data_IF_562166346792
#
_entry.id   IF_562166346792
#
_cell.length_a   1.000
_cell.length_b   1.000
_cell.length_c   1.000
_cell.angle_alpha   90.00
_cell.angle_beta   90.00
_cell.angle_gamma   90.00
#
_symmetry.space_group_name_H-M   'P 1'
#
loop_
_entity.id
_entity.type
_entity.pdbx_description
1 polymer ?
#
# COMPACT_ATOMS: atom_id res chain seq x y z
N UNK A 1 -19.66 61.69 -8.85
CA UNK A 1 -18.87 60.21 -8.53
C UNK A 1 -17.61 60.01 -8.92
N UNK A 2 -17.14 59.64 -7.22
CA UNK A 2 -15.71 58.82 -6.85
C UNK A 2 -15.47 59.00 -5.66
N UNK A 3 -15.96 57.83 -5.14
CA UNK A 3 -15.58 56.93 -3.86
C UNK A 3 -14.14 55.97 -3.58
N UNK A 4 -13.37 57.13 -2.74
CA UNK A 4 -12.41 56.68 -1.73
C UNK A 4 -12.36 55.90 -0.59
N UNK A 5 -11.56 54.56 -0.98
CA UNK A 5 -11.62 53.38 -0.30
C UNK A 5 -10.30 53.45 0.47
N UNK A 6 -10.83 53.85 1.73
CA UNK A 6 -9.68 53.99 3.00
C UNK A 6 -9.64 52.38 3.34
N UNK A 7 -8.32 51.83 2.96
CA UNK A 7 -7.76 50.62 3.70
C UNK A 7 -7.17 50.71 5.14
N UNK A 8 -8.42 50.56 5.83
CA UNK A 8 -7.86 50.19 7.36
C UNK A 8 -7.38 48.84 7.41
N UNK A 9 -6.00 48.82 8.30
CA UNK A 9 -5.75 47.44 9.29
C UNK A 9 -6.25 47.59 10.34
N UNK A 10 -6.44 46.86 10.90
CA UNK A 10 -7.21 46.23 11.99
C UNK A 10 -6.01 45.94 12.81
N UNK A 11 -5.15 46.00 12.66
CA UNK A 11 -3.93 45.81 13.83
C UNK A 11 -2.95 46.75 14.46
N UNK A 12 -3.25 47.81 13.93
CA UNK A 12 -2.91 49.59 14.74
C UNK A 12 -3.66 50.10 15.06
N UNK A 13 -4.11 49.77 16.40
CA UNK A 13 -4.67 50.70 17.49
C UNK A 13 -3.52 51.26 17.81
N UNK A 14 -3.65 52.62 17.47
CA UNK A 14 -2.52 53.70 17.98
C UNK A 14 -2.85 54.24 19.57
N UNK A 15 -3.05 54.02 20.17
CA UNK A 15 -3.55 54.25 21.20
C UNK A 15 -2.66 53.18 22.81
N UNK A 16 -1.40 52.99 22.25
CA UNK A 16 -0.81 53.21 23.57
C UNK A 16 0.20 53.75 23.27
N UNK A 17 0.65 54.79 23.47
CA UNK A 17 1.51 55.52 23.96
C UNK A 17 1.81 55.67 25.72
N UNK A 18 2.72 54.79 24.81
CA UNK A 18 3.14 54.73 26.92
C UNK A 18 4.02 56.16 27.46
N UNK A 19 3.31 56.15 28.43
CA UNK A 19 3.61 57.41 29.17
C UNK A 19 5.12 57.32 29.45
N UNK A 20 6.19 57.52 29.11
CA UNK A 20 7.69 57.35 29.03
C UNK A 20 8.29 58.23 30.39
N UNK A 21 7.40 59.06 30.73
CA UNK A 21 7.07 60.55 31.99
C UNK A 21 6.77 60.12 32.85
N UNK A 22 6.13 59.25 33.42
CA UNK A 22 5.54 58.58 34.17
C UNK A 22 6.97 57.76 35.14
N UNK A 23 7.07 56.49 34.43
CA UNK A 23 8.62 55.53 34.41
C UNK A 23 9.71 56.03 35.17
N UNK A 24 9.92 58.01 34.39
CA UNK A 24 11.29 58.41 34.87
C UNK A 24 11.10 58.89 36.20
N UNK A 25 10.00 59.59 36.77
CA UNK A 25 9.59 60.36 37.90
C UNK A 25 9.51 59.68 39.10
N UNK A 26 9.82 58.12 39.25
CA UNK A 26 10.24 57.13 40.44
C UNK A 26 11.35 57.76 41.15
N UNK A 27 11.58 58.66 41.84
CA UNK A 27 12.70 58.68 42.86
C UNK A 27 14.05 57.77 43.27
N UNK A 28 14.97 57.90 42.65
CA UNK A 28 16.12 56.67 42.98
C UNK A 28 16.75 57.23 44.36
N UNK A 29 16.18 56.87 45.29
CA UNK A 29 17.41 56.19 46.87
C UNK A 29 16.52 55.50 47.80
N UNK A 30 17.14 54.71 48.38
CA UNK A 30 17.77 54.22 49.43
C UNK A 30 16.81 53.96 50.79
N UNK A 31 16.55 52.39 51.07
CA UNK A 31 16.99 52.66 52.97
C UNK A 31 15.12 52.66 53.34
N UNK A 32 14.69 51.50 53.25
CA UNK A 32 13.69 50.52 54.18
C UNK A 32 13.13 49.48 53.82
N UNK A 33 13.14 48.46 54.14
CA UNK A 33 12.14 47.57 53.43
C UNK A 33 10.93 47.34 53.08
N UNK A 34 10.42 47.52 52.24
CA UNK A 34 9.06 47.42 52.17
C UNK A 34 8.40 46.11 52.00
N UNK A 35 8.42 45.56 53.81
CA UNK A 35 7.53 44.63 53.95
C UNK A 35 6.08 44.24 53.33
N UNK A 36 6.37 43.80 51.50
CA UNK A 36 5.17 43.55 51.07
C UNK A 36 4.02 42.90 51.77
N UNK A 37 2.93 43.43 52.13
CA UNK A 37 1.92 43.17 52.84
C UNK A 37 1.10 42.26 52.27
N UNK A 38 1.31 40.50 52.63
CA UNK A 38 0.33 39.83 51.96
C UNK A 38 -0.71 39.54 52.62
N UNK A 39 -1.95 40.29 51.89
CA UNK A 39 -3.05 40.34 51.58
C UNK A 39 -3.79 40.21 50.34
N UNK A 40 -4.09 39.94 49.91
CA UNK A 40 -5.26 39.09 48.63
C UNK A 40 -4.51 38.49 47.19
N UNK A 41 -3.54 38.06 47.47
CA UNK A 41 -3.51 37.08 45.85
C UNK A 41 -3.62 35.58 46.34
N UNK A 42 -4.78 35.13 47.33
CA UNK A 42 -4.71 33.57 47.34
C UNK A 42 -5.88 33.04 46.08
N UNK A 43 -6.76 33.84 45.65
CA UNK A 43 -8.15 33.63 44.91
C UNK A 43 -7.49 33.95 43.54
N UNK A 44 -6.94 34.85 43.09
CA UNK A 44 -6.14 34.82 41.33
C UNK A 44 -5.54 33.35 41.23
N UNK A 45 -4.79 33.28 42.06
CA UNK A 45 -3.52 32.48 42.07
C UNK A 45 -4.45 30.90 42.02
N UNK A 46 -5.46 30.67 42.74
CA UNK A 46 -5.89 29.09 42.38
C UNK A 46 -7.41 28.88 41.09
N UNK A 47 -7.37 30.00 40.76
CA UNK A 47 -8.24 30.57 39.23
C UNK A 47 -7.33 29.81 38.11
N UNK A 48 -6.07 30.61 37.71
CA UNK A 48 -5.08 30.09 36.87
C UNK A 48 -4.68 28.86 37.19
N UNK A 49 -4.68 28.37 38.26
CA UNK A 49 -4.12 26.36 38.62
C UNK A 49 -5.37 25.98 38.70
N UNK A 50 -6.41 26.12 38.33
CA UNK A 50 -7.58 25.23 37.88
C UNK A 50 -8.20 25.54 36.45
N UNK A 51 -7.51 26.57 35.87
CA UNK A 51 -7.44 26.99 34.14
C UNK A 51 -6.03 25.89 33.67
N UNK A 52 -5.02 26.09 34.31
CA UNK A 52 -4.08 24.87 34.46
C UNK A 52 -3.91 23.72 34.10
N UNK A 53 -4.51 23.19 35.14
CA UNK A 53 -5.80 21.43 34.90
C UNK A 53 -6.11 21.56 34.17
N UNK A 54 -7.09 21.95 34.00
CA UNK A 54 -8.40 21.92 32.95
C UNK A 54 -7.15 21.91 31.34
N UNK A 55 -6.70 22.82 31.04
CA UNK A 55 -5.74 22.44 29.57
C UNK A 55 -4.33 21.38 29.82
N UNK A 56 -4.53 21.04 30.98
CA UNK A 56 -3.34 19.91 30.98
C UNK A 56 -4.21 18.51 30.62
N UNK A 57 -5.76 18.25 31.27
CA UNK A 57 -6.18 17.43 31.24
C UNK A 57 -7.12 16.64 29.94
N UNK A 58 -6.92 18.44 29.19
CA UNK A 58 -7.71 18.21 27.58
C UNK A 58 -6.84 18.30 26.92
N UNK A 59 -5.16 18.18 26.93
CA UNK A 59 -3.76 17.91 26.45
C UNK A 59 -4.12 16.29 26.54
N UNK A 60 -4.37 15.75 27.43
CA UNK A 60 -3.78 14.61 27.88
C UNK A 60 -5.35 13.52 26.99
N UNK A 61 -6.14 14.30 26.65
CA UNK A 61 -6.99 13.46 26.17
C UNK A 61 -7.34 13.50 24.40
N UNK A 62 -6.83 15.10 24.09
CA UNK A 62 -5.99 14.91 22.65
C UNK A 62 -5.18 13.99 22.55
N UNK A 63 -4.29 13.74 23.69
CA UNK A 63 -3.02 12.86 23.10
C UNK A 63 -3.47 11.62 23.38
N UNK A 64 -4.18 11.15 24.46
CA UNK A 64 -4.86 9.39 23.80
C UNK A 64 -6.01 9.46 23.17
N UNK A 65 -6.83 10.05 22.34
CA UNK A 65 -7.26 10.04 21.49
C UNK A 65 -6.14 9.52 19.99
N UNK A 66 -5.25 10.36 19.84
CA UNK A 66 -4.33 10.96 18.92
C UNK A 66 -3.55 9.28 18.77
N UNK A 67 -3.29 8.91 20.05
CA UNK A 67 -2.31 7.63 20.09
C UNK A 67 -3.02 6.38 19.81
N UNK A 68 -4.59 6.08 20.10
CA UNK A 68 -5.51 5.36 19.69
C UNK A 68 -6.11 5.17 18.64
N UNK A 69 -6.06 6.38 18.08
CA UNK A 69 -6.40 6.93 16.83
C UNK A 69 -5.21 6.03 15.79
N UNK A 70 -4.03 6.69 16.08
CA UNK A 70 -2.69 6.38 15.10
C UNK A 70 -2.62 4.64 15.35
N UNK A 71 -3.09 3.50 16.46
CA UNK A 71 -2.67 2.38 16.94
C UNK A 71 -3.67 1.62 15.92
N UNK A 72 -5.53 2.03 15.49
CA UNK A 72 -6.24 1.45 14.88
C UNK A 72 -5.94 1.67 13.38
N UNK A 73 -5.27 2.82 13.39
CA UNK A 73 -4.60 3.31 11.56
C UNK A 73 -3.99 2.12 11.37
N UNK A 74 -2.41 1.66 12.12
CA UNK A 74 -1.48 0.92 11.64
C UNK A 74 -2.53 -0.60 12.04
N UNK A 75 -3.13 -0.31 12.53
CA UNK A 75 -3.70 -2.43 12.43
C UNK A 75 -4.56 -2.53 11.22
N UNK A 76 -5.31 -1.35 10.25
CA UNK A 76 -5.76 -1.43 9.35
C UNK A 76 -4.62 -1.44 8.26
N UNK A 77 -3.93 -0.93 8.31
CA UNK A 77 -2.50 -0.89 7.03
C UNK A 77 -1.96 -2.10 6.90
N UNK A 78 -1.98 -2.80 8.09
CA UNK A 78 -1.03 -4.16 8.24
C UNK A 78 -2.35 -5.39 7.96
N UNK A 79 -3.55 -4.84 8.45
CA UNK A 79 -4.41 -6.19 7.71
C UNK A 79 -4.62 -5.75 5.78
N UNK A 80 -5.07 -4.11 5.74
CA UNK A 80 -4.77 -4.24 4.10
C UNK A 80 -3.58 -4.66 3.41
N UNK A 81 -2.32 -4.53 3.95
CA UNK A 81 -0.87 -5.37 3.46
C UNK A 81 -1.31 -6.64 3.00
N UNK A 82 -1.96 -7.60 4.07
CA UNK A 82 -1.85 -8.98 4.11
C UNK A 82 -2.95 -9.60 3.01
N UNK A 83 -4.32 -8.18 2.59
CA UNK A 83 -5.45 -8.73 1.67
C UNK A 83 -4.78 -8.28 0.18
N UNK A 84 -3.75 -7.25 0.61
CA UNK A 84 -3.25 -7.06 -0.68
C UNK A 84 -2.40 -8.29 -1.34
N UNK A 85 -1.18 -8.43 -0.30
CA UNK A 85 -0.22 -9.79 -0.83
C UNK A 85 -1.75 -11.03 -1.29
N UNK A 86 -2.13 -11.57 -0.62
CA UNK A 86 -2.91 -12.37 -0.65
C UNK A 86 -3.73 -12.01 -2.37
N UNK A 87 -4.11 -10.92 -2.56
CA UNK A 87 -4.43 -10.86 -3.81
C UNK A 87 -3.88 -10.60 -4.83
N UNK A 88 -2.57 -9.99 -4.71
CA UNK A 88 -1.28 -10.34 -5.33
C UNK A 88 -0.81 -11.62 -6.00
N UNK A 89 -1.11 -12.56 -4.86
CA UNK A 89 -0.69 -14.10 -5.05
C UNK A 89 -1.24 -14.66 -6.15
N UNK A 90 -2.88 -14.65 -5.89
CA UNK A 90 -4.03 -14.94 -6.58
C UNK A 90 -3.82 -14.19 -8.23
N UNK A 91 -3.38 -12.99 -8.34
CA UNK A 91 -2.77 -12.64 -9.68
C UNK A 91 -1.90 -13.45 -10.28
N UNK A 92 -0.80 -13.58 -9.66
CA UNK A 92 -0.06 -14.43 -10.36
C UNK A 92 -0.24 -16.10 -10.39
N UNK A 93 -1.16 -16.62 -10.04
CA UNK A 93 -1.41 -17.79 -10.43
C UNK A 93 -2.79 -17.40 -11.26
N UNK A 94 -3.35 -16.70 -11.76
CA UNK A 94 -4.48 -16.31 -12.53
C UNK A 94 -3.52 -16.10 -13.84
N UNK A 95 -2.12 -15.32 -13.43
CA UNK A 95 -1.20 -15.49 -15.01
C UNK A 95 -0.68 -16.62 -14.99
N UNK A 96 -0.89 -17.77 -14.74
CA UNK A 96 0.00 -18.63 -15.10
C UNK A 96 -1.22 -19.75 -15.68
N UNK A 97 -2.81 -19.57 -15.11
CA UNK A 97 -3.73 -19.94 -16.17
C UNK A 97 -3.94 -19.40 -17.63
N UNK A 98 -3.71 -17.89 -17.69
CA UNK A 98 -3.90 -17.60 -18.90
C UNK A 98 -3.28 -17.97 -19.94
N UNK A 99 -1.50 -18.38 -19.59
CA UNK A 99 -0.50 -18.34 -20.04
C UNK A 99 -0.58 -19.84 -20.65
N UNK A 100 -1.07 -20.66 -20.02
CA UNK A 100 -1.67 -22.05 -20.04
C UNK A 100 -2.66 -22.09 -20.90
N UNK A 101 -3.59 -20.89 -21.05
CA UNK A 101 -4.62 -21.06 -21.91
C UNK A 101 -4.40 -20.92 -23.32
N UNK A 102 -3.13 -19.12 -23.51
CA UNK A 102 -2.75 -19.11 -24.52
C UNK A 102 -1.78 -20.12 -25.14
N UNK A 103 -1.21 -20.82 -24.53
CA UNK A 103 -0.15 -22.22 -25.47
C UNK A 103 -1.38 -23.14 -25.79
N UNK A 104 -2.28 -23.72 -24.68
CA UNK A 104 -3.07 -24.02 -26.08
C UNK A 104 -3.94 -23.46 -27.05
N UNK A 105 -4.02 -22.46 -26.90
CA UNK A 105 -4.76 -21.99 -28.36
C UNK A 105 -3.44 -21.91 -29.33
N UNK A 106 -2.30 -21.71 -29.23
CA UNK A 106 -1.32 -22.02 -30.28
C UNK A 106 -1.07 -23.27 -30.37
N UNK A 107 -1.39 -24.69 -29.76
CA UNK A 107 -1.22 -25.95 -30.34
C UNK A 107 -2.28 -26.33 -31.01
N UNK A 108 -3.80 -25.84 -30.77
CA UNK A 108 -4.96 -25.41 -31.10
C UNK A 108 -4.31 -24.92 -32.87
N UNK A 109 -4.48 -24.12 -32.75
CA UNK A 109 -3.96 -23.25 -34.31
C UNK A 109 -3.26 -23.83 -34.58
N UNK A 110 -1.63 -24.62 -34.19
CA UNK A 110 -1.20 -25.45 -35.06
C UNK A 110 -1.54 -26.61 -35.87
N UNK A 111 -2.04 -27.20 -34.95
CA UNK A 111 -2.82 -29.03 -34.94
C UNK A 111 -4.14 -28.43 -35.99
N UNK A 112 -4.80 -27.11 -36.28
CA UNK A 112 -6.05 -27.19 -37.19
C UNK A 112 -5.07 -26.95 -38.79
N UNK A 113 -3.49 -26.15 -38.85
CA UNK A 113 -3.44 -26.16 -39.91
C UNK A 113 -2.73 -27.42 -40.66
N UNK A 114 -2.56 -28.24 -39.78
CA UNK A 114 -1.71 -29.35 -39.57
C UNK A 114 -3.13 -30.53 -40.25
N UNK A 115 -4.13 -30.17 -39.61
CA UNK A 115 -5.78 -30.91 -39.69
C UNK A 115 -6.05 -29.96 -41.47
N UNK A 116 -5.88 -29.35 -41.69
CA UNK A 116 -6.20 -28.78 -43.06
C UNK A 116 -5.83 -29.26 -43.81
N UNK A 117 -3.94 -29.36 -43.73
CA UNK A 117 -3.30 -30.33 -45.59
C UNK A 117 -4.42 -31.95 -45.47
N UNK A 118 -4.06 -32.30 -44.05
CA UNK A 118 -4.76 -33.95 -44.43
C UNK A 118 -6.27 -33.82 -44.95
N UNK A 119 -7.17 -32.31 -44.76
CA UNK A 119 -8.48 -32.46 -44.72
C UNK A 119 -8.16 -32.25 -46.51
N UNK A 120 -7.26 -31.37 -46.98
CA UNK A 120 -6.66 -30.98 -48.37
C UNK A 120 -6.29 -32.53 -49.11
N UNK A 121 -5.17 -33.37 -48.39
CA UNK A 121 -4.73 -34.32 -49.05
C UNK A 121 -6.29 -35.34 -49.36
N UNK A 122 -7.14 -35.91 -48.35
CA UNK A 122 -8.58 -36.40 -48.48
C UNK A 122 -9.01 -36.04 -49.47
N UNK A 123 -9.34 -34.90 -49.79
CA UNK A 123 -10.41 -34.35 -51.43
C UNK A 123 -9.56 -34.85 -52.36
N UNK A 124 -8.35 -34.99 -52.73
CA UNK A 124 -7.67 -35.12 -53.61
C UNK A 124 -7.49 -37.05 -54.13
N UNK A 125 -7.61 -37.55 -52.89
CA UNK A 125 -7.97 -39.01 -53.40
C UNK A 125 -9.03 -39.34 -53.86
N UNK A 126 -10.21 -38.72 -53.25
CA UNK A 126 -11.34 -39.17 -53.54
C UNK A 126 -11.56 -38.47 -55.59
N UNK A 127 -11.22 -37.72 -56.01
CA UNK A 127 -11.13 -37.59 -57.19
C UNK A 127 -10.43 -37.92 -58.10
N UNK A 128 -9.23 -38.89 -57.63
CA UNK A 128 -7.71 -38.77 -58.81
C UNK A 128 -7.67 -40.19 -59.22
N UNK A 129 -8.42 -41.05 -58.56
CA UNK A 129 -8.09 -42.69 -58.86
C UNK A 129 -8.39 -43.43 -60.91
N UNK A 130 -8.60 -42.29 -61.37
CA UNK A 130 -9.39 -42.48 -62.84
C UNK A 130 -7.68 -42.32 -63.45
N UNK A 131 -6.47 -41.77 -63.34
CA UNK A 131 -5.59 -41.14 -63.74
C UNK A 131 -4.50 -41.76 -63.35
N UNK A 132 -4.53 -41.89 -62.15
CA UNK A 132 -2.77 -42.72 -61.81
C UNK A 132 -2.77 -44.39 -61.75
N UNK A 133 -3.84 -44.98 -62.00
CA UNK A 133 -3.84 -46.65 -62.32
C UNK A 133 -2.78 -46.90 -63.14
N UNK A 134 -2.12 -45.96 -64.16
CA UNK A 134 -1.32 -46.38 -65.25
C UNK A 134 0.24 -45.74 -65.50
N UNK A 135 0.67 -45.14 -64.43
CA UNK A 135 1.95 -45.01 -63.99
C UNK A 135 2.52 -44.65 -62.85
N UNK A 136 3.37 -45.40 -61.85
CA UNK A 136 4.01 -45.82 -60.45
C UNK A 136 4.71 -44.66 -60.03
N UNK A 137 4.91 -44.38 -59.20
CA UNK A 137 5.21 -43.76 -58.58
C UNK A 137 4.74 -43.48 -56.56
N UNK A 138 5.76 -44.31 -55.82
CA UNK A 138 5.52 -43.97 -54.64
C UNK A 138 5.58 -42.78 -54.07
N UNK A 139 4.95 -42.24 -53.04
CA UNK A 139 5.29 -41.19 -52.37
C UNK A 139 4.43 -40.80 -50.89
N UNK A 140 4.94 -41.64 -50.05
CA UNK A 140 4.72 -41.45 -48.00
C UNK A 140 5.13 -40.21 -47.51
N UNK A 141 4.64 -39.42 -46.94
CA UNK A 141 4.52 -38.27 -46.42
C UNK A 141 5.03 -38.79 -44.79
N UNK A 142 5.99 -39.23 -44.36
CA UNK A 142 5.97 -38.78 -42.96
C UNK A 142 6.64 -37.56 -42.48
N UNK A 143 6.23 -36.63 -41.71
CA UNK A 143 6.47 -35.62 -41.28
C UNK A 143 6.45 -35.43 -39.97
N UNK A 144 7.67 -35.24 -39.36
CA UNK A 144 7.85 -34.92 -37.96
C UNK A 144 6.83 -33.81 -37.60
N UNK A 145 6.27 -33.93 -36.61
CA UNK A 145 6.48 -32.94 -35.73
C UNK A 145 7.55 -32.50 -34.52
N UNK A 146 8.17 -31.28 -34.67
CA UNK A 146 8.66 -30.60 -33.91
C UNK A 146 8.40 -30.23 -32.68
N UNK A 147 8.19 -30.68 -31.79
CA UNK A 147 7.56 -30.81 -30.44
C UNK A 147 9.33 -29.61 -30.07
N UNK A 148 9.60 -28.65 -29.80
CA UNK A 148 10.09 -28.05 -29.14
C UNK A 148 9.90 -26.24 -28.97
N UNK A 149 8.85 -26.23 -28.06
CA UNK A 149 8.57 -24.96 -27.41
C UNK A 149 10.05 -24.66 -25.86
N UNK A 150 10.60 -24.06 -26.45
CA UNK A 150 11.73 -23.18 -25.09
C UNK A 150 10.47 -22.64 -24.00
N UNK A 151 10.42 -23.45 -22.91
CA UNK A 151 10.35 -22.73 -22.08
C UNK A 151 10.64 -21.48 -21.34
N UNK A 152 9.35 -20.80 -21.78
CA UNK A 152 9.44 -19.18 -21.36
C UNK A 152 9.17 -19.02 -20.26
N UNK A 153 10.21 -19.22 -19.00
CA UNK A 153 9.73 -18.87 -17.92
C UNK A 153 9.48 -17.13 -17.99
N UNK A 154 8.30 -15.83 -17.94
CA UNK A 154 8.10 -15.28 -17.34
C UNK A 154 7.52 -14.90 -15.88
N UNK A 155 9.13 -15.08 -15.22
CA UNK A 155 9.24 -14.22 -14.01
C UNK A 155 8.29 -13.08 -14.13
N UNK A 156 6.54 -13.02 -13.60
CA UNK A 156 6.21 -11.33 -13.28
C UNK A 156 6.85 -10.44 -12.33
N UNK A 157 7.43 -9.32 -12.83
CA UNK A 157 7.82 -7.81 -11.89
C UNK A 157 6.89 -8.08 -10.44
N UNK A 158 5.56 -8.72 -9.84
CA UNK A 158 4.77 -8.72 -9.05
C UNK A 158 5.38 -9.93 -8.26
N UNK A 159 5.79 -10.77 -8.77
CA UNK A 159 6.33 -11.81 -7.99
C UNK A 159 7.58 -11.82 -6.83
N UNK A 160 8.24 -10.92 -7.87
CA UNK A 160 9.54 -10.11 -6.63
C UNK A 160 8.84 -9.11 -5.97
N UNK A 161 8.09 -8.32 -6.00
CA UNK A 161 7.22 -6.83 -5.32
C UNK A 161 6.36 -8.31 -3.79
N UNK A 162 5.81 -9.29 -4.15
CA UNK A 162 5.62 -9.92 -3.32
C UNK A 162 6.22 -10.38 -2.16
N UNK A 163 7.69 -11.12 -2.83
CA UNK A 163 8.82 -11.59 -2.27
C UNK A 163 9.46 -10.74 -1.00
N UNK A 164 9.70 -9.42 -1.64
CA UNK A 164 10.67 -8.44 -0.77
C UNK A 164 9.17 -7.90 0.25
N UNK A 165 8.32 -7.63 -0.12
CA UNK A 165 7.02 -7.16 0.66
C UNK A 165 6.74 -8.25 2.21
N UNK A 166 6.70 -9.46 1.95
CA UNK A 166 6.65 -10.97 2.17
C UNK A 166 7.91 -10.89 3.38
N UNK A 167 9.25 -10.34 3.12
CA UNK A 167 10.47 -10.21 4.14
C UNK A 167 10.39 -8.72 5.24
N UNK A 168 9.58 -7.96 4.46
CA UNK A 168 9.54 -6.13 5.11
C UNK A 168 8.44 -6.75 6.23
N UNK A 169 7.29 -7.22 5.83
CA UNK A 169 6.42 -7.41 6.79
C UNK A 169 6.52 -8.35 8.02
N UNK A 170 7.11 -9.34 7.54
CA UNK A 170 8.11 -10.36 8.96
C UNK A 170 9.28 -9.38 9.46
N UNK A 171 9.75 -8.85 9.36
CA UNK A 171 10.64 -7.59 10.27
C UNK A 171 10.24 -6.68 10.49
N UNK A 172 8.45 -6.02 9.91
CA UNK A 172 7.33 -5.38 10.59
C UNK A 172 7.24 -5.59 11.73
N UNK A 173 6.53 -6.99 11.82
CA UNK A 173 5.80 -7.80 12.93
C UNK A 173 6.38 -8.04 13.65
N UNK A 174 8.02 -8.18 14.00
CA UNK A 174 8.71 -8.62 15.02
C UNK A 174 9.12 -7.35 16.11
N UNK A 175 8.89 -6.12 15.57
CA UNK A 175 9.29 -5.03 15.89
C UNK A 175 8.05 -3.98 16.31
N UNK A 176 6.67 -3.61 15.92
CA UNK A 176 5.54 -3.55 16.22
C UNK A 176 4.89 -3.63 17.93
N UNK A 177 4.68 -2.31 18.35
CA UNK A 177 3.99 -2.34 19.48
C UNK A 177 2.74 -3.07 19.86
N UNK A 178 2.06 -3.27 19.11
CA UNK A 178 0.48 -3.79 18.93
C UNK A 178 0.71 -5.53 19.23
N UNK A 179 1.96 -6.26 18.83
CA UNK A 179 1.90 -7.48 19.01
C UNK A 179 2.92 -7.68 20.05
N UNK A 180 3.43 -7.15 20.63
CA UNK A 180 4.20 -6.81 21.97
C UNK A 180 3.08 -7.26 23.13
N UNK A 181 1.72 -6.47 22.90
CA UNK A 181 0.71 -6.72 23.97
C UNK A 181 0.58 -8.39 24.05
N UNK A 182 0.38 -9.09 23.10
CA UNK A 182 -0.09 -10.33 23.23
C UNK A 182 0.82 -11.50 24.60
N UNK A 183 1.92 -11.10 24.21
CA UNK A 183 2.75 -11.85 25.12
C UNK A 183 3.23 -11.55 26.49
N UNK A 184 2.24 -11.15 27.57
CA UNK A 184 3.11 -10.44 28.84
C UNK A 184 3.45 -11.32 29.57
N UNK A 185 4.62 -11.87 29.82
CA UNK A 185 4.60 -12.47 31.36
C UNK A 185 4.19 -11.43 32.83
N UNK A 186 3.16 -11.60 33.35
CA UNK A 186 2.59 -11.08 34.22
C UNK A 186 3.74 -10.76 35.43
N UNK A 187 3.35 -9.66 36.40
CA UNK A 187 3.91 -10.16 37.44
C UNK A 187 5.51 -10.17 38.03
N UNK A 188 6.44 -8.61 37.94
CA UNK A 188 7.53 -8.59 38.86
C UNK A 188 7.04 -7.26 39.33
N UNK A 189 6.48 -6.94 40.91
CA UNK A 189 6.87 -5.75 41.34
C UNK A 189 7.72 -4.89 42.32
N UNK A 190 9.05 -5.60 41.93
CA UNK A 190 10.16 -5.22 42.63
C UNK A 190 11.33 -4.50 41.57
N UNK A 191 10.71 -3.80 40.52
CA UNK A 191 12.17 -3.13 39.46
C UNK A 191 11.88 -1.72 39.71
N UNK A 192 11.18 -1.18 40.93
CA UNK A 192 11.47 -0.27 41.36
C UNK A 192 12.39 0.31 42.58
N UNK A 193 13.36 0.05 42.57
CA UNK A 193 14.46 0.40 43.50
C UNK A 193 15.55 1.01 42.96
N UNK A 194 15.50 1.22 41.95
CA UNK A 194 17.35 1.49 41.33
C UNK A 194 17.87 2.95 40.47
N UNK A 195 16.58 3.81 40.53
CA UNK A 195 16.96 5.34 40.69
C UNK A 195 16.87 6.11 41.71
N UNK A 196 17.44 6.07 42.83
CA UNK A 196 17.59 6.74 43.56
C UNK A 196 19.16 7.24 43.87
N UNK A 197 19.65 7.49 43.04
CA UNK A 197 21.55 7.98 43.03
C UNK A 197 21.83 8.33 41.31
N UNK A 198 21.12 9.34 41.32
CA UNK A 198 21.73 10.47 40.40
C UNK A 198 21.32 12.13 40.94
N UNK A 199 22.09 12.81 41.80
CA UNK A 199 22.16 13.86 41.74
C UNK A 199 22.65 14.84 40.54
N UNK A 200 20.98 15.64 40.39
CA UNK A 200 21.73 16.78 39.73
C UNK A 200 20.85 16.74 37.94
N UNK A 201 19.67 16.99 38.02
CA UNK A 201 18.82 17.34 36.65
C UNK A 201 17.56 18.20 37.70
N UNK A 202 16.90 19.32 36.92
CA UNK A 202 16.29 20.06 37.58
C UNK A 202 14.84 19.57 37.85
N UNK A 203 13.84 19.69 38.50
CA UNK A 203 13.03 19.45 39.01
C UNK A 203 12.02 19.62 37.75
N UNK A 204 11.42 19.44 36.26
CA UNK A 204 10.65 20.17 35.52
C UNK A 204 9.27 19.30 36.13
N UNK A 205 8.37 19.63 35.90
CA UNK A 205 7.38 19.23 36.33
C UNK A 205 6.63 17.71 35.95
N UNK A 206 5.90 16.71 36.61
CA UNK A 206 5.87 15.66 36.27
C UNK A 206 5.06 15.32 34.98
N UNK A 207 4.26 16.05 34.63
CA UNK A 207 3.02 16.62 33.75
C UNK A 207 4.04 16.76 32.38
N UNK A 208 5.29 17.19 31.96
CA UNK A 208 6.51 17.32 30.68
C UNK A 208 6.89 15.97 30.65
N UNK A 209 7.26 15.00 31.88
CA UNK A 209 7.90 13.79 31.49
C UNK A 209 6.95 12.74 30.54
N UNK A 210 5.82 13.11 31.36
CA UNK A 210 4.84 12.17 30.43
C UNK A 210 3.88 12.21 28.86
N UNK A 211 4.20 13.50 28.74
CA UNK A 211 3.81 14.30 27.68
C UNK A 211 4.98 14.35 26.01
N UNK A 212 6.07 13.75 26.92
CA UNK A 212 7.35 13.30 25.99
C UNK A 212 7.14 12.15 25.53
N UNK A 213 6.90 11.13 26.22
CA UNK A 213 6.41 9.93 26.29
C UNK A 213 5.48 9.64 24.96
N UNK A 214 4.52 10.25 25.16
CA UNK A 214 3.38 10.21 24.13
C UNK A 214 3.97 10.71 22.49
N UNK A 215 4.31 11.91 22.89
CA UNK A 215 4.83 12.51 21.79
C UNK A 215 5.94 11.65 20.40
N UNK A 216 7.07 11.21 21.63
CA UNK A 216 7.55 9.96 20.79
C UNK A 216 7.33 8.74 20.54
N UNK A 217 5.71 8.30 20.94
CA UNK A 217 5.24 7.04 20.53
C UNK A 217 4.40 7.51 18.95
N UNK A 218 3.90 8.50 19.05
CA UNK A 218 3.06 9.19 18.37
C UNK A 218 4.00 9.46 17.02
N UNK A 219 4.88 10.21 16.88
CA UNK A 219 6.29 9.60 16.06
C UNK A 219 6.38 8.51 15.58
N UNK A 220 6.50 7.73 16.12
CA UNK A 220 6.89 6.10 15.93
C UNK A 220 6.07 5.89 15.22
N UNK A 221 5.05 5.83 15.54
CA UNK A 221 3.44 5.73 14.93
C UNK A 221 3.28 5.82 13.69
N UNK A 222 3.47 6.88 13.82
CA UNK A 222 3.37 8.20 12.21
C UNK A 222 4.50 7.29 11.36
N UNK A 223 5.45 7.12 11.98
CA UNK A 223 6.37 6.70 11.02
C UNK A 223 6.22 5.49 10.41
N UNK A 224 5.84 4.33 10.94
CA UNK A 224 5.10 3.21 10.49
C UNK A 224 4.44 3.02 9.86
N UNK A 225 3.22 3.84 10.18
CA UNK A 225 2.49 4.09 9.07
C UNK A 225 2.68 4.81 7.43
N UNK A 226 4.26 5.90 7.29
CA UNK A 226 4.22 6.21 6.57
C UNK A 226 5.20 4.86 5.58
N UNK A 227 5.89 4.14 6.14
CA UNK A 227 6.52 2.80 5.90
C UNK A 227 5.24 1.83 5.11
N UNK A 228 4.27 1.59 6.10
CA UNK A 228 3.14 0.69 5.70
C UNK A 228 2.60 1.76 4.25
N UNK A 229 2.12 2.93 4.25
CA UNK A 229 1.65 3.17 2.97
C UNK A 229 2.47 3.01 1.91
N UNK A 230 3.66 3.44 2.06
CA UNK A 230 5.14 3.58 1.07
C UNK A 230 4.58 1.27 0.27
N UNK A 231 4.62 0.64 1.48
CA UNK A 231 4.50 -0.59 1.11
C UNK A 231 3.59 -1.17 0.26
N UNK A 232 2.27 0.06 0.67
CA UNK A 232 0.80 -0.54 0.13
C UNK A 232 0.97 0.61 -1.25
N UNK A 233 1.42 1.27 -1.21
CA UNK A 233 1.52 1.84 -2.71
C UNK A 233 2.01 1.02 -3.75
N UNK A 234 3.91 0.73 -3.52
CA UNK A 234 4.39 -0.28 -4.22
C UNK A 234 3.75 -1.23 -4.25
N UNK A 235 2.74 -2.06 -3.96
CA UNK A 235 1.89 -3.29 -3.90
C UNK A 235 1.16 -3.03 -4.85
N UNK A 236 0.24 -1.54 -5.03
CA UNK A 236 -0.89 -1.03 -5.92
C UNK A 236 0.00 -1.01 -7.42
N UNK A 237 0.85 -0.03 -7.07
CA UNK A 237 1.65 -0.06 -8.53
C UNK A 237 1.48 -1.50 -9.33
N UNK A 238 2.70 -2.51 -8.52
CA UNK A 238 2.81 -3.84 -8.95
C UNK A 238 1.33 -4.59 -9.30
N UNK A 239 -0.26 -4.76 -8.50
CA UNK A 239 -1.06 -5.08 -8.89
C UNK A 239 -1.59 -4.15 -9.62
N UNK A 240 -1.45 -3.24 -10.19
CA UNK A 240 -2.20 -2.69 -11.24
C UNK A 240 -1.19 -2.75 -12.83
N UNK A 241 0.26 -2.91 -12.78
CA UNK A 241 1.09 -3.71 -13.79
C UNK A 241 0.60 -5.04 -14.48
N UNK A 242 0.84 -5.63 -12.91
CA UNK A 242 -0.14 -6.83 -13.71
C UNK A 242 -1.38 -7.55 -14.28
N UNK A 243 -2.38 -6.48 -13.67
CA UNK A 243 -3.68 -6.26 -14.08
C UNK A 243 -3.79 -5.73 -15.96
N UNK A 244 -3.29 -4.55 -16.64
CA UNK A 244 -2.52 -4.22 -17.25
C UNK A 244 -1.66 -5.17 -18.20
N UNK A 245 -1.14 -6.06 -17.83
CA UNK A 245 -0.50 -6.73 -18.53
C UNK A 245 -1.38 -8.43 -18.95
N UNK A 246 -2.20 -8.26 -18.20
CA UNK A 246 -3.05 -9.85 -18.06
C UNK A 246 -4.16 -9.52 -19.18
N UNK A 247 -4.97 -8.09 -18.95
CA UNK A 247 -5.80 -7.62 -19.63
C UNK A 247 -5.10 -7.45 -21.31
N UNK A 248 -3.77 -7.41 -21.54
CA UNK A 248 -3.32 -7.54 -22.69
C UNK A 248 -3.01 -9.02 -23.27
N UNK A 249 -3.16 -10.09 -22.47
CA UNK A 249 -2.84 -11.50 -22.52
C UNK A 249 -4.13 -12.06 -22.68
N UNK A 250 -5.56 -11.33 -22.35
CA UNK A 250 -6.63 -11.72 -22.71
C UNK A 250 -7.49 -11.32 -23.73
N UNK A 251 -6.39 -10.23 -24.33
CA UNK A 251 -7.05 -9.64 -25.69
C UNK A 251 -6.60 -10.70 -26.83
N UNK A 252 -4.88 -11.36 -26.77
CA UNK A 252 -4.40 -12.02 -27.49
C UNK A 252 -5.03 -13.36 -27.25
N UNK A 253 -5.79 -13.85 -26.27
CA UNK A 253 -6.50 -15.16 -25.78
C UNK A 253 -7.60 -14.98 -26.84
N UNK A 254 -8.32 -14.29 -26.60
CA UNK A 254 -9.15 -13.82 -27.55
C UNK A 254 -9.26 -13.84 -29.05
N UNK A 255 -8.82 -12.98 -29.81
CA UNK A 255 -7.93 -13.28 -30.92
C UNK A 255 -7.82 -14.42 -31.59
N UNK A 256 -6.67 -15.25 -30.63
CA UNK A 256 -6.68 -16.43 -31.30
C UNK A 256 -7.48 -17.75 -30.63
N UNK A 257 -8.48 -17.66 -29.75
CA UNK A 257 -9.76 -18.24 -29.57
C UNK A 257 -10.73 -18.20 -30.71
N UNK A 258 -11.02 -16.43 -31.25
CA UNK A 258 -12.01 -16.88 -32.36
C UNK A 258 -11.24 -17.15 -33.43
N UNK A 259 -10.10 -17.24 -33.89
CA UNK A 259 -9.51 -17.55 -35.41
C UNK A 259 -9.69 -19.21 -34.92
N UNK A 260 -9.28 -19.65 -33.96
CA UNK A 260 -9.61 -21.49 -33.85
C UNK A 260 -10.89 -21.66 -34.20
N UNK A 261 -11.87 -21.18 -33.27
CA UNK A 261 -13.14 -21.62 -33.52
C UNK A 261 -13.77 -21.42 -35.49
N UNK A 262 -13.25 -20.42 -35.84
CA UNK A 262 -13.88 -19.84 -37.07
C UNK A 262 -13.23 -21.28 -38.15
N UNK A 263 -11.82 -21.71 -37.47
CA UNK A 263 -10.93 -22.67 -38.05
C UNK A 263 -11.58 -24.02 -38.37
N UNK A 264 -12.23 -24.32 -36.83
CA UNK A 264 -12.65 -25.96 -36.79
C UNK A 264 -14.13 -25.59 -37.05
N UNK A 265 -14.71 -24.85 -37.11
CA UNK A 265 -16.29 -24.79 -37.97
C UNK A 265 -15.91 -24.97 -39.63
N UNK A 266 -15.09 -24.07 -40.13
CA UNK A 266 -14.54 -24.52 -41.76
C UNK A 266 -14.50 -26.05 -42.01
N UNK A 267 -13.16 -26.92 -41.21
CA UNK A 267 -12.85 -27.66 -41.01
C UNK A 267 -14.12 -28.62 -41.02
N UNK A 268 -14.61 -28.93 -40.24
CA UNK A 268 -16.05 -29.51 -39.33
C UNK A 268 -16.68 -29.91 -41.15
N UNK A 269 -17.58 -28.36 -41.52
CA UNK A 269 -18.15 -28.32 -42.82
C UNK A 269 -17.33 -28.95 -43.72
N UNK A 270 -16.47 -29.14 -43.79
CA UNK A 270 -15.21 -29.63 -45.07
C UNK A 270 -15.74 -31.35 -44.38
N UNK A 271 -15.33 -31.68 -43.49
CA UNK A 271 -15.34 -33.20 -43.15
C UNK A 271 -16.48 -33.38 -43.28
N UNK A 272 -17.85 -33.21 -43.00
CA UNK A 272 -19.25 -33.33 -43.57
C UNK A 272 -19.39 -33.57 -44.84
N UNK A 273 -18.84 -32.81 -45.08
CA UNK A 273 -19.00 -32.66 -46.91
C UNK A 273 -18.27 -34.01 -47.50
N UNK A 274 -17.14 -34.04 -47.16
CA UNK A 274 -16.05 -35.64 -47.53
C UNK A 274 -17.05 -36.80 -47.11
N UNK A 275 -17.39 -37.12 -46.37
CA UNK A 275 -18.34 -38.41 -45.77
C UNK A 275 -19.77 -38.38 -45.87
N UNK A 276 -20.11 -37.14 -46.53
CA UNK A 276 -21.50 -37.36 -47.39
C UNK A 276 -21.37 -37.91 -48.78
N UNK A 277 -20.27 -38.18 -49.49
CA UNK A 277 -20.01 -39.01 -50.89
C UNK A 277 -19.95 -40.66 -50.52
#
# INVERSE_FOLDING_TARGET
MAREIKSSNPFLDDDDDLDDIEFLNHPRQGGSGYMLGNQSSGSEQNEWEDRRRQLLEERRRIEERTLQSTNNSLGLLHESEQVGILTAEELVKQREQLQNVEENLDIINSTMRTSQKHINSLKSIFGGIKNYFSKGGQADPTVSVPVDVPEKRHTSALSTTIETLKSDTKLSEATHPAMRIRNLPYDDPDSLKNELFSPEKTPSPPAMKLTNNVEEKLDKNLEFMSMGLGRLKNLAIGLNEEIEQQNEMIDLIHNKADKADETLEYQNRQIKRILKK
#
